data_IF_111435299938
#
_entry.id   IF_111435299938
#
_cell.length_a   1.000
_cell.length_b   1.000
_cell.length_c   1.000
_cell.angle_alpha   90.00
_cell.angle_beta   90.00
_cell.angle_gamma   90.00
#
_symmetry.space_group_name_H-M   'P 1'
#
loop_
_entity.id
_entity.type
_entity.pdbx_description
1 polymer ?
#
# COMPACT_ATOMS: atom_id res chain seq x y z
N UNK A 1 -25.31 37.40 12.28
CA UNK A 1 -24.80 36.29 12.51
C UNK A 1 -23.40 36.51 12.21
N UNK A 2 -22.71 36.75 12.92
CA UNK A 2 -20.95 36.79 12.89
C UNK A 2 -20.35 35.84 12.21
N UNK A 3 -19.81 35.29 11.06
CA UNK A 3 -18.79 34.43 10.51
C UNK A 3 -17.63 35.04 12.11
N UNK A 4 -17.50 33.92 12.75
CA UNK A 4 -16.52 34.16 13.65
C UNK A 4 -15.54 33.01 12.67
N UNK A 5 -14.03 33.64 12.30
CA UNK A 5 -12.76 32.96 11.67
C UNK A 5 -12.83 31.98 12.46
N UNK A 6 -12.92 30.40 12.28
CA UNK A 6 -12.50 29.27 12.43
C UNK A 6 -10.89 29.55 12.32
N UNK A 7 -9.98 29.31 13.13
CA UNK A 7 -8.59 29.72 13.69
C UNK A 7 -7.67 28.75 12.24
N UNK A 8 -7.19 29.65 12.05
CA UNK A 8 -5.60 29.69 11.12
C UNK A 8 -4.91 27.98 11.80
N UNK A 9 -5.63 27.01 11.06
CA UNK A 9 -4.46 25.88 11.42
C UNK A 9 -2.96 25.94 10.57
N UNK A 10 -2.41 26.25 11.23
CA UNK A 10 -0.52 26.11 10.95
C UNK A 10 -0.30 25.16 9.89
N UNK A 11 -0.32 25.94 8.55
CA UNK A 11 -0.35 25.56 7.10
C UNK A 11 1.52 24.87 7.65
N UNK A 12 1.35 23.96 7.77
CA UNK A 12 3.44 23.16 8.09
C UNK A 12 2.55 21.89 8.01
N UNK A 13 2.49 21.10 6.41
CA UNK A 13 1.82 20.16 6.33
C UNK A 13 3.13 18.76 7.17
N UNK A 14 4.37 19.70 7.30
CA UNK A 14 5.84 18.67 7.46
C UNK A 14 6.18 19.38 8.76
N UNK A 15 7.31 18.37 9.39
CA UNK A 15 7.36 19.51 10.59
C UNK A 15 8.90 19.84 10.06
N UNK A 16 8.82 21.34 10.39
CA UNK A 16 9.62 22.28 10.38
C UNK A 16 11.24 21.49 10.45
N UNK A 17 11.24 20.65 10.97
CA UNK A 17 12.73 19.66 11.67
C UNK A 17 13.27 18.97 10.76
N UNK A 18 12.43 18.27 9.75
CA UNK A 18 12.72 17.82 9.01
C UNK A 18 13.43 18.91 7.48
N UNK A 19 13.11 19.64 7.17
CA UNK A 19 13.93 20.48 6.58
C UNK A 19 14.84 21.05 7.25
N UNK A 20 15.28 21.73 8.53
CA UNK A 20 16.17 21.76 9.13
C UNK A 20 17.67 20.84 8.42
N UNK A 21 16.86 19.52 8.91
CA UNK A 21 18.13 18.46 8.54
C UNK A 21 18.22 18.62 7.15
N UNK A 22 17.08 18.20 6.26
CA UNK A 22 17.64 18.34 4.58
C UNK A 22 18.89 19.49 4.48
N UNK A 23 18.35 20.30 4.78
CA UNK A 23 19.42 21.58 4.67
C UNK A 23 20.40 21.46 5.58
N UNK A 24 20.48 20.79 6.68
CA UNK A 24 22.15 20.81 7.01
C UNK A 24 22.64 19.44 6.55
N UNK A 25 22.38 18.57 5.68
CA UNK A 25 22.87 17.17 5.33
C UNK A 25 23.45 18.26 3.83
N UNK A 26 22.48 18.91 3.28
CA UNK A 26 22.65 19.82 2.08
C UNK A 26 24.07 20.82 1.56
N UNK A 27 24.27 21.58 3.28
CA UNK A 27 25.19 22.16 3.70
C UNK A 27 26.49 21.53 3.87
N UNK A 28 26.55 20.45 4.66
CA UNK A 28 27.37 19.42 5.11
C UNK A 28 27.61 18.65 4.18
N UNK A 29 26.92 18.79 2.84
CA UNK A 29 27.60 17.73 1.60
C UNK A 29 27.38 16.26 1.98
N UNK A 30 26.45 15.70 2.57
CA UNK A 30 26.67 14.87 3.37
C UNK A 30 24.70 14.25 3.36
N UNK A 31 24.56 13.10 3.71
CA UNK A 31 23.47 12.18 4.35
C UNK A 31 23.39 11.66 5.25
N UNK A 32 22.19 11.17 5.08
CA UNK A 32 22.07 10.23 6.94
C UNK A 32 22.33 8.70 6.23
N UNK A 33 23.41 8.05 6.97
CA UNK A 33 24.17 6.91 6.54
C UNK A 33 24.29 6.08 8.17
N UNK A 34 24.17 4.28 7.79
CA UNK A 34 24.60 3.44 8.77
C UNK A 34 26.19 3.85 9.06
N UNK A 35 26.22 3.41 10.39
CA UNK A 35 27.69 3.83 11.11
C UNK A 35 28.74 2.69 10.28
N UNK A 36 28.08 1.62 9.21
CA UNK A 36 29.38 1.02 8.46
C UNK A 36 28.66 0.30 7.36
N UNK A 37 29.86 0.10 6.32
CA UNK A 37 29.18 -0.82 5.51
C UNK A 37 28.42 -1.98 5.92
N UNK A 38 27.60 -2.81 4.73
CA UNK A 38 27.39 -4.07 4.61
C UNK A 38 27.49 -4.58 3.36
N UNK A 39 27.62 -6.04 3.70
CA UNK A 39 27.69 -6.75 2.70
C UNK A 39 26.89 -7.47 2.37
N UNK A 40 26.18 -8.19 1.42
CA UNK A 40 24.91 -9.12 1.23
C UNK A 40 25.53 -10.04 -0.19
N UNK A 41 25.60 -11.44 -0.02
CA UNK A 41 25.97 -12.41 -0.54
C UNK A 41 24.79 -12.43 -1.76
N UNK A 42 25.07 -12.47 -3.38
CA UNK A 42 24.21 -13.11 -4.35
C UNK A 42 22.98 -13.89 -4.04
N UNK A 43 23.33 -14.92 -3.09
CA UNK A 43 22.21 -15.75 -2.97
C UNK A 43 21.30 -15.60 -2.06
N UNK A 44 21.54 -14.57 -1.34
CA UNK A 44 19.85 -14.02 -0.68
C UNK A 44 19.19 -13.33 -1.91
N UNK A 45 19.31 -13.27 -3.34
CA UNK A 45 18.64 -12.56 -4.05
C UNK A 45 18.35 -13.90 -5.19
N UNK A 46 18.71 -14.95 -4.91
CA UNK A 46 18.67 -16.07 -6.06
C UNK A 46 18.67 -17.59 -5.46
N UNK A 47 18.85 -17.70 -4.10
CA UNK A 47 18.46 -18.93 -3.70
C UNK A 47 16.79 -19.20 -3.20
N UNK A 48 16.30 -20.28 -4.00
CA UNK A 48 14.84 -20.93 -4.14
C UNK A 48 14.41 -20.97 -2.36
N UNK A 49 15.22 -21.64 -2.08
CA UNK A 49 14.92 -22.08 -0.84
C UNK A 49 15.12 -20.86 0.37
N UNK A 50 15.64 -19.99 0.20
CA UNK A 50 14.87 -18.69 0.71
C UNK A 50 13.76 -17.89 0.70
N UNK A 51 13.68 -18.32 -0.69
CA UNK A 51 12.60 -17.62 -1.14
C UNK A 51 11.38 -18.21 -0.72
N UNK A 52 11.60 -19.18 -0.59
CA UNK A 52 10.46 -20.66 -0.14
C UNK A 52 10.24 -19.51 0.86
N UNK A 53 11.22 -19.85 1.61
CA UNK A 53 11.00 -18.94 3.58
C UNK A 53 10.50 -17.80 3.94
N UNK A 54 10.74 -16.86 2.95
CA UNK A 54 9.98 -15.61 2.60
C UNK A 54 8.81 -15.41 2.45
N UNK A 55 8.52 -15.86 1.59
CA UNK A 55 7.02 -16.62 1.43
C UNK A 55 6.33 -16.90 2.23
N UNK A 56 6.74 -18.06 3.30
CA UNK A 56 6.18 -18.28 4.44
C UNK A 56 6.02 -17.79 5.66
N UNK A 57 7.62 -16.97 5.86
CA UNK A 57 7.03 -15.89 7.36
C UNK A 57 6.99 -14.79 6.72
N UNK A 58 7.11 -13.83 5.60
CA UNK A 58 6.92 -12.73 5.53
C UNK A 58 5.53 -12.19 4.78
N UNK A 59 5.23 -13.11 3.69
CA UNK A 59 4.49 -12.95 2.48
C UNK A 59 3.18 -13.11 3.31
N UNK A 60 3.23 -14.65 3.71
CA UNK A 60 1.90 -14.94 4.60
C UNK A 60 1.84 -14.76 6.06
N UNK A 61 2.27 -14.36 6.61
CA UNK A 61 2.56 -14.03 8.55
C UNK A 61 2.52 -12.54 8.40
N UNK A 62 2.48 -11.82 7.25
CA UNK A 62 2.48 -10.83 7.27
C UNK A 62 1.38 -9.61 6.64
N UNK A 63 0.72 -8.56 6.89
CA UNK A 63 0.03 -7.80 6.55
C UNK A 63 0.46 -6.97 5.29
N UNK A 64 -0.52 -6.90 3.78
CA UNK A 64 -0.21 -6.31 2.62
C UNK A 64 -0.82 -4.98 2.15
N UNK A 65 -0.31 -3.74 1.97
CA UNK A 65 -0.88 -2.96 1.42
C UNK A 65 -1.10 -3.42 0.00
N UNK A 66 -2.43 -3.01 -0.27
CA UNK A 66 -2.94 -3.45 -1.90
C UNK A 66 -3.48 -2.72 -2.68
N UNK A 67 -3.64 -1.65 -1.92
CA UNK A 67 -4.53 -0.21 -2.57
C UNK A 67 -4.87 0.69 -2.24
N UNK A 68 -5.69 1.71 -1.65
CA UNK A 68 -6.24 2.87 -1.02
C UNK A 68 -7.60 2.82 -1.22
N UNK A 69 -7.98 3.43 -0.11
CA UNK A 69 -9.59 3.74 0.30
C UNK A 69 -10.82 4.57 -1.49
N UNK A 70 -9.78 4.94 -2.36
CA UNK A 70 -10.17 5.60 -3.21
C UNK A 70 -10.37 4.45 -4.45
N UNK A 71 -9.69 3.36 -4.37
CA UNK A 71 -10.02 2.30 -5.46
C UNK A 71 -11.65 1.70 -5.14
N UNK A 72 -12.24 1.79 -4.15
CA UNK A 72 -13.66 1.67 -3.62
C UNK A 72 -14.39 2.91 -3.10
N UNK A 73 -14.54 3.92 -3.94
CA UNK A 73 -15.48 5.10 -3.71
C UNK A 73 -16.53 4.94 -2.72
N UNK A 74 -17.26 3.91 -3.50
CA UNK A 74 -18.89 3.70 -3.04
C UNK A 74 -19.43 2.50 -2.99
N UNK A 75 -20.47 2.24 -1.74
CA UNK A 75 -20.88 0.95 -1.87
C UNK A 75 -21.50 0.41 -3.34
N UNK A 76 -21.61 -1.23 -3.30
CA UNK A 76 -21.05 -1.81 -4.71
C UNK A 76 -20.17 -1.77 -5.50
N UNK A 77 -18.61 -1.64 -5.10
CA UNK A 77 -17.43 -1.66 -5.70
C UNK A 77 -16.51 -2.46 -4.84
N UNK A 78 -15.82 -2.67 -6.16
CA UNK A 78 -14.98 -4.15 -5.92
C UNK A 78 -13.56 -4.04 -6.88
N UNK A 79 -12.53 -4.62 -5.80
CA UNK A 79 -11.24 -4.47 -6.84
C UNK A 79 -10.73 -5.84 -6.39
N UNK A 80 -9.69 -6.42 -7.67
CA UNK A 80 -9.00 -7.79 -7.33
C UNK A 80 -7.51 -7.19 -7.43
N UNK A 81 -6.81 -8.35 -6.39
CA UNK A 81 -5.14 -8.26 -6.71
C UNK A 81 -4.61 -9.51 -6.28
N UNK A 82 -3.41 -9.78 -6.74
CA UNK A 82 -2.63 -10.96 -6.50
C UNK A 82 -1.22 -10.91 -5.76
N UNK A 83 -1.27 -11.19 -4.23
CA UNK A 83 -0.37 -10.69 -2.89
C UNK A 83 0.03 -12.13 -3.26
N UNK A 84 1.40 -12.09 -3.58
CA UNK A 84 2.49 -13.43 -3.36
C UNK A 84 1.46 -14.62 -4.11
N UNK A 85 1.09 -14.62 -5.13
CA UNK A 85 0.56 -15.56 -5.49
C UNK A 85 -1.11 -16.02 -5.12
N UNK A 86 -1.51 -15.48 -4.22
CA UNK A 86 -2.96 -15.47 -3.52
C UNK A 86 -3.74 -14.32 -4.04
N UNK A 87 -4.77 -14.87 -5.21
CA UNK A 87 -5.85 -13.80 -5.33
C UNK A 87 -6.92 -13.75 -3.96
N UNK A 88 -6.83 -12.17 -4.03
CA UNK A 88 -7.71 -11.85 -3.14
C UNK A 88 -8.81 -10.44 -4.61
N UNK A 89 -9.90 -10.27 -3.57
CA UNK A 89 -11.10 -9.80 -3.80
C UNK A 89 -11.09 -8.67 -2.52
N UNK A 90 -11.63 -7.59 -2.74
CA UNK A 90 -12.19 -6.78 -1.89
C UNK A 90 -13.06 -6.18 -2.33
N UNK A 91 -14.32 -6.03 -1.53
CA UNK A 91 -16.20 -5.35 -2.15
C UNK A 91 -15.84 -4.31 -0.45
N UNK A 92 -16.30 -3.36 -0.93
CA UNK A 92 -17.60 -2.09 -0.26
C UNK A 92 -18.63 -2.35 -0.63
N UNK A 93 -19.29 -3.13 0.51
CA UNK A 93 -20.73 -3.55 0.81
C UNK A 93 -22.21 -2.64 0.91
N UNK A 94 -23.12 -2.47 0.34
CA UNK A 94 -24.33 -1.75 0.62
C UNK A 94 -24.16 -1.10 1.96
N UNK A 95 -23.87 -1.22 3.02
CA UNK A 95 -23.30 -1.04 4.57
C UNK A 95 -22.09 -0.07 4.46
N UNK A 96 -21.30 -0.05 3.49
CA UNK A 96 -20.43 1.05 3.41
C UNK A 96 -18.47 0.67 3.65
N UNK A 97 -18.87 -0.48 4.41
CA UNK A 97 -17.90 -1.43 5.08
C UNK A 97 -17.71 -2.39 4.40
N UNK A 98 -15.96 -2.16 4.17
CA UNK A 98 -14.80 -3.15 3.35
C UNK A 98 -14.56 -4.23 3.59
N UNK A 99 -14.42 -5.14 2.96
CA UNK A 99 -14.09 -6.59 3.13
C UNK A 99 -13.51 -7.17 2.19
N UNK A 100 -12.62 -8.55 2.88
CA UNK A 100 -11.63 -8.93 1.74
C UNK A 100 -11.99 -10.18 2.18
N UNK A 101 -11.94 -10.96 0.56
CA UNK A 101 -12.23 -12.36 0.26
C UNK A 101 -11.20 -13.19 -0.16
N UNK A 102 -10.56 -14.82 -0.19
CA UNK A 102 -9.73 -14.96 -1.05
C UNK A 102 -10.51 -15.17 -2.24
N UNK A 103 -10.36 -14.68 -3.59
CA UNK A 103 -11.04 -14.60 -4.93
C UNK A 103 -11.08 -15.75 -5.49
N UNK A 104 -11.82 -16.72 -5.19
CA UNK A 104 -11.86 -18.16 -5.21
C UNK A 104 -13.14 -18.78 -5.18
N UNK A 105 -14.17 -19.39 -6.18
CA UNK A 105 -15.57 -20.19 -5.54
C UNK A 105 -15.48 -20.93 -4.82
N UNK A 106 -16.12 -21.49 -4.01
CA UNK A 106 -16.23 -22.13 -3.05
C UNK A 106 -16.84 -23.80 -3.49
N UNK A 107 -16.93 -23.66 -4.32
CA UNK A 107 -17.65 -24.81 -5.40
C UNK A 107 -16.46 -25.30 -5.73
N UNK A 108 -15.34 -24.68 -6.87
CA UNK A 108 -14.38 -25.19 -7.00
C UNK A 108 -13.02 -24.57 -7.55
N UNK A 109 -12.90 -23.35 -7.00
CA UNK A 109 -11.62 -22.77 -6.36
C UNK A 109 -11.29 -21.57 -7.79
N UNK A 110 -12.38 -21.52 -9.08
CA UNK A 110 -12.47 -20.30 -9.78
C UNK A 110 -12.35 -19.21 -9.57
N UNK A 111 -11.51 -18.05 -10.16
CA UNK A 111 -11.78 -17.08 -9.39
C UNK A 111 -13.05 -15.92 -9.64
N UNK A 112 -13.75 -15.43 -8.76
CA UNK A 112 -14.89 -15.09 -8.62
C UNK A 112 -15.19 -13.92 -9.63
N UNK A 113 -13.78 -13.09 -9.67
CA UNK A 113 -13.99 -11.41 -10.14
C UNK A 113 -12.44 -11.35 -10.92
N UNK A 114 -12.47 -10.23 -11.56
CA UNK A 114 -11.49 -9.76 -12.12
C UNK A 114 -11.35 -8.41 -12.53
N UNK A 115 -10.29 -7.70 -11.92
CA UNK A 115 -9.91 -6.48 -12.40
C UNK A 115 -10.34 -5.45 -11.65
N UNK A 116 -11.44 -4.69 -11.81
CA UNK A 116 -12.00 -3.66 -10.42
C UNK A 116 -13.52 -3.72 -11.14
N UNK A 117 -14.47 -2.89 -10.85
CA UNK A 117 -16.04 -2.41 -10.74
C UNK A 117 -16.72 -2.22 -10.17
N UNK A 118 -18.36 -2.09 -10.65
CA UNK A 118 -19.21 -1.72 -9.43
C UNK A 118 -20.19 -3.09 -9.90
N UNK A 119 -20.51 -3.30 -9.10
CA UNK A 119 -22.02 -5.13 -9.08
C UNK A 119 -22.59 -5.29 -7.78
N UNK A 120 -23.47 -5.48 -7.79
CA UNK A 120 -24.41 -6.37 -6.76
C UNK A 120 -24.19 -7.40 -6.15
N UNK A 121 -23.80 -8.14 -7.52
CA UNK A 121 -23.00 -9.98 -7.35
C UNK A 121 -22.20 -10.10 -8.03
N UNK A 122 -21.45 -10.58 -7.51
CA UNK A 122 -20.25 -11.65 -8.01
C UNK A 122 -20.38 -12.79 -8.48
N UNK A 123 -20.42 -13.06 -9.78
CA UNK A 123 -20.97 -14.21 -10.89
C UNK A 123 -19.75 -15.05 -10.90
N UNK A 124 -19.23 -16.18 -10.36
CA UNK A 124 -18.49 -17.10 -11.03
C UNK A 124 -18.54 -17.45 -12.35
N UNK A 125 -17.90 -17.68 -13.22
CA UNK A 125 -17.79 -17.80 -14.36
C UNK A 125 -17.53 -19.47 -14.82
N UNK A 126 -17.45 -20.16 -13.83
CA UNK A 126 -17.41 -21.46 -14.27
C UNK A 126 -19.03 -21.94 -14.29
N UNK A 127 -19.68 -22.09 -12.81
CA UNK A 127 -20.77 -22.55 -13.21
C UNK A 127 -21.95 -21.68 -12.49
N UNK A 128 -21.63 -20.01 -12.75
CA UNK A 128 -22.61 -19.61 -11.94
C UNK A 128 -23.20 -19.17 -10.55
N UNK A 129 -22.30 -19.74 -9.65
CA UNK A 129 -22.47 -19.58 -8.63
C UNK A 129 -22.61 -18.00 -7.76
N UNK A 130 -23.45 -17.30 -7.44
CA UNK A 130 -23.08 -15.85 -7.34
C UNK A 130 -23.39 -15.62 -5.89
N UNK A 131 -22.24 -14.58 -6.22
CA UNK A 131 -22.10 -14.16 -3.94
C UNK A 131 -22.45 -12.54 -3.92
N UNK A 132 -23.01 -12.10 -2.48
CA UNK A 132 -23.18 -11.23 -2.99
C UNK A 132 -21.94 -10.27 -2.19
N UNK A 133 -21.93 -8.71 -1.82
CA UNK A 133 -20.49 -7.92 -1.51
C UNK A 133 -20.49 -8.21 -0.09
N UNK A 134 -20.76 -9.26 0.39
CA UNK A 134 -20.85 -9.87 2.06
C UNK A 134 -20.01 -10.99 2.30
N UNK A 135 -19.73 -11.50 1.03
CA UNK A 135 -19.15 -12.84 0.58
C UNK A 135 -20.28 -14.03 0.70
N UNK A 136 -21.49 -13.87 1.27
CA UNK A 136 -22.48 -14.80 1.25
C UNK A 136 -22.70 -15.65 -0.08
N UNK A 137 -23.05 -16.47 0.02
CA UNK A 137 -23.48 -17.27 -1.62
C UNK A 137 -25.09 -17.12 -1.61
N UNK A 138 -25.05 -15.99 -2.41
CA UNK A 138 -26.64 -15.61 -3.07
C UNK A 138 -27.53 -16.14 -3.52
N UNK A 139 -27.18 -17.10 -4.45
CA UNK A 139 -27.59 -18.00 -4.92
C UNK A 139 -26.37 -19.09 -6.10
N UNK A 140 -27.37 -20.09 -6.34
CA UNK A 140 -26.22 -21.00 -7.13
C UNK A 140 -27.55 -22.07 -7.94
N UNK A 141 -27.37 -22.63 -8.96
CA UNK A 141 -28.00 -23.07 -10.05
C UNK A 141 -28.41 -24.12 -9.32
N UNK A 142 -29.34 -24.55 -9.69
CA UNK A 142 -30.57 -25.51 -9.24
C UNK A 142 -30.33 -26.20 -7.53
N UNK A 143 -30.23 -25.21 -7.00
CA UNK A 143 -30.13 -25.27 -5.42
C UNK A 143 -31.05 -26.64 -4.49
N UNK A 144 -32.46 -26.66 -5.41
CA UNK A 144 -33.32 -27.83 -5.25
C UNK A 144 -32.26 -28.78 -5.06
N UNK A 145 -31.17 -29.25 -5.55
CA UNK A 145 -30.69 -30.98 -5.43
C UNK A 145 -29.85 -30.82 -4.56
N UNK A 146 -29.72 -30.31 -3.69
CA UNK A 146 -28.92 -29.96 -2.86
C UNK A 146 -29.11 -28.86 -1.61
N UNK A 147 -30.51 -29.71 -1.26
CA UNK A 147 -31.35 -29.38 -0.08
C UNK A 147 -30.59 -30.02 1.05
N UNK A 148 -29.50 -30.61 1.64
CA UNK A 148 -28.86 -30.97 2.39
C UNK A 148 -27.95 -30.51 2.82
N UNK A 149 -27.51 -29.28 2.16
CA UNK A 149 -26.41 -28.33 2.56
C UNK A 149 -26.46 -27.21 3.08
N UNK A 150 -26.20 -27.29 3.96
CA UNK A 150 -26.33 -25.60 4.74
C UNK A 150 -25.96 -24.07 4.40
N UNK A 151 -26.78 -23.32 2.90
CA UNK A 151 -26.21 -22.60 2.06
C UNK A 151 -25.19 -21.30 2.96
N UNK A 152 -25.43 -21.05 3.90
CA UNK A 152 -24.69 -20.04 5.20
C UNK A 152 -22.75 -20.56 5.25
N UNK A 153 -23.04 -22.08 4.57
CA UNK A 153 -21.62 -22.28 4.71
C UNK A 153 -20.90 -22.44 3.33
N UNK A 154 -21.67 -21.89 2.67
CA UNK A 154 -20.86 -21.52 1.16
C UNK A 154 -20.17 -20.28 0.67
N UNK A 155 -20.33 -19.32 1.39
CA UNK A 155 -19.93 -17.99 0.98
C UNK A 155 -18.47 -17.82 1.01
N UNK A 156 -17.59 -17.17 0.47
CA UNK A 156 -16.84 -16.77 0.59
C UNK A 156 -15.45 -16.98 1.63
N UNK A 157 -14.20 -17.30 1.17
CA UNK A 157 -13.84 -17.64 2.38
C UNK A 157 -12.98 -15.89 2.76
N UNK A 158 -13.11 -15.52 4.17
CA UNK A 158 -12.79 -13.90 4.40
C UNK A 158 -11.22 -14.13 4.79
N UNK A 159 -11.25 -12.93 4.64
CA UNK A 159 -9.58 -12.59 4.79
C UNK A 159 -9.29 -11.13 5.49
N UNK A 160 -8.25 -11.17 6.50
CA UNK A 160 -8.70 -10.11 7.32
C UNK A 160 -8.00 -8.69 6.41
N UNK A 161 -8.87 -7.48 6.74
CA UNK A 161 -8.46 -6.31 5.96
C UNK A 161 -8.86 -5.21 7.43
N UNK A 162 -7.74 -4.19 6.76
CA UNK A 162 -7.98 -2.99 7.85
C UNK A 162 -7.72 -1.87 6.50
N UNK A 163 -8.32 -0.63 6.59
CA UNK A 163 -8.33 0.50 6.44
C UNK A 163 -7.80 1.96 7.60
N UNK A 164 -6.42 2.54 7.03
CA UNK A 164 -5.86 3.07 7.79
C UNK A 164 -5.30 4.02 7.32
N UNK A 165 -5.58 5.29 7.59
CA UNK A 165 -5.16 6.48 6.63
C UNK A 165 -4.90 6.55 5.37
N UNK A 166 -6.08 6.11 4.78
CA UNK A 166 -6.67 5.59 3.47
C UNK A 166 -5.93 4.55 2.47
N UNK A 167 -5.59 3.60 3.30
CA UNK A 167 -4.54 2.79 2.56
C UNK A 167 -5.33 1.43 3.47
N UNK A 168 -5.14 0.51 2.32
CA UNK A 168 -6.41 -0.66 2.70
C UNK A 168 -4.90 -1.96 2.67
N UNK A 169 -4.68 -2.46 3.95
CA UNK A 169 -4.45 -3.56 4.20
C UNK A 169 -4.96 -4.75 4.39
N UNK A 170 -4.00 -6.09 3.86
CA UNK A 170 -4.71 -7.54 3.97
C UNK A 170 -4.05 -8.53 4.97
N UNK A 171 -4.64 -9.15 5.62
CA UNK A 171 -4.10 -10.42 5.80
C UNK A 171 -4.15 -11.35 4.72
N UNK A 172 -3.19 -12.63 4.71
CA UNK A 172 -3.42 -13.48 3.75
C UNK A 172 -3.82 -15.54 4.59
N UNK A 173 -4.11 -14.50 5.84
CA UNK A 173 -4.07 -15.61 6.70
C UNK A 173 -5.30 -15.13 8.17
N UNK A 174 -5.98 -15.84 8.58
CA UNK A 174 -6.35 -15.78 9.89
C UNK A 174 -5.93 -14.90 11.17
N UNK A 175 -4.52 -15.20 11.31
CA UNK A 175 -4.15 -14.36 12.59
C UNK A 175 -3.32 -13.60 11.81
N UNK A 176 -3.09 -13.02 10.66
CA UNK A 176 -2.73 -11.41 10.73
C UNK A 176 -3.52 -10.44 10.98
N UNK A 177 -2.79 -9.87 11.65
CA UNK A 177 -3.83 -8.32 12.51
C UNK A 177 -3.13 -7.31 10.95
N UNK A 178 -4.23 -6.72 10.31
CA UNK A 178 -3.50 -5.88 9.12
C UNK A 178 -3.80 -4.39 9.97
N UNK A 179 -4.10 -4.36 11.17
CA UNK A 179 -3.83 -2.62 11.70
C UNK A 179 -2.74 -2.50 12.03
N UNK A 180 -1.92 -3.66 12.41
CA UNK A 180 -0.87 -3.88 13.56
C UNK A 180 0.27 -3.30 12.17
N UNK A 181 0.06 -3.36 10.93
CA UNK A 181 0.75 -2.88 9.93
C UNK A 181 1.24 -1.38 9.85
N UNK A 182 0.10 -0.82 10.87
CA UNK A 182 0.20 0.77 10.57
C UNK A 182 0.65 1.38 11.73
N UNK A 183 0.53 0.58 13.23
CA UNK A 183 1.44 0.92 14.10
C UNK A 183 1.96 1.64 14.78
N UNK A 184 3.42 1.52 13.94
CA UNK A 184 4.62 2.63 14.21
C UNK A 184 4.21 3.81 13.27
N UNK A 185 3.79 3.69 12.32
CA UNK A 185 3.60 4.70 11.06
C UNK A 185 2.37 5.76 10.62
N UNK A 186 1.68 4.99 11.54
CA UNK A 186 0.06 5.84 10.84
C UNK A 186 -0.04 7.24 11.48
N UNK A 187 1.12 8.29 12.23
CA UNK A 187 0.75 9.47 12.00
C UNK A 187 0.95 9.92 10.96
N UNK A 188 2.37 9.62 10.48
CA UNK A 188 3.21 10.40 9.33
C UNK A 188 2.32 9.57 8.06
N UNK A 189 1.53 8.43 7.73
CA UNK A 189 0.69 8.45 6.91
C UNK A 189 -0.30 9.36 6.58
N UNK A 190 -0.92 9.67 7.38
CA UNK A 190 -1.98 10.55 7.57
C UNK A 190 -2.10 11.71 7.45
N UNK A 191 -0.48 12.01 6.87
CA UNK A 191 0.19 13.43 6.34
C UNK A 191 0.01 13.46 4.87
N UNK A 192 -0.43 11.91 4.42
CA UNK A 192 0.31 12.06 2.89
C UNK A 192 -1.63 12.04 2.60
N UNK A 193 -2.57 12.45 3.32
CA UNK A 193 -3.98 12.16 3.27
C UNK A 193 -4.61 11.06 1.90
N UNK A 194 -4.21 10.09 1.85
CA UNK A 194 -4.74 9.18 1.24
C UNK A 194 -6.17 9.00 0.81
N UNK A 195 -6.94 9.20 1.91
CA UNK A 195 -8.52 9.18 1.88
C UNK A 195 -8.66 10.46 1.09
N UNK A 196 -8.41 11.56 0.45
CA UNK A 196 -9.01 11.97 -0.32
C UNK A 196 -8.19 11.77 -1.95
N UNK A 197 -7.69 10.72 -1.97
CA UNK A 197 -6.72 10.61 -3.68
C UNK A 197 -7.87 9.90 -4.37
N UNK A 198 -7.44 10.21 -5.62
CA UNK A 198 -8.47 9.42 -6.63
C UNK A 198 -7.24 8.82 -7.48
N UNK A 199 -8.12 7.72 -8.22
CA UNK A 199 -6.97 7.32 -9.31
C UNK A 199 -7.19 7.84 -10.45
N UNK A 200 -5.51 8.14 -10.89
CA UNK A 200 -5.76 8.94 -12.54
C UNK A 200 -5.44 7.91 -13.26
N UNK A 201 -4.60 7.05 -12.85
CA UNK A 201 -4.03 5.85 -13.86
C UNK A 201 -3.36 4.89 -12.90
N UNK A 202 -3.21 3.55 -13.90
CA UNK A 202 -2.42 2.27 -12.81
C UNK A 202 -1.20 1.67 -13.69
N UNK A 203 -0.38 1.51 -14.00
CA UNK A 203 0.38 0.75 -14.48
C UNK A 203 0.85 -0.23 -14.19
N UNK A 204 1.43 -1.34 -14.60
CA UNK A 204 1.83 -2.72 -14.20
C UNK A 204 2.75 -3.35 -14.75
N UNK A 205 3.70 -3.63 -14.42
CA UNK A 205 4.78 -4.00 -14.85
C UNK A 205 5.29 -5.54 -13.83
N UNK A 206 5.45 -6.58 -15.04
CA UNK A 206 6.03 -7.75 -14.65
C UNK A 206 7.90 -7.88 -14.75
N UNK A 207 8.34 -7.79 -13.64
CA UNK A 207 9.66 -7.64 -13.49
C UNK A 207 10.50 -8.88 -13.67
N UNK A 208 11.35 -9.19 -14.19
CA UNK A 208 12.29 -10.37 -13.91
C UNK A 208 13.66 -10.13 -12.89
N UNK A 209 13.32 -10.00 -12.04
CA UNK A 209 13.85 -9.60 -10.70
C UNK A 209 13.57 -10.18 -9.13
N UNK A 210 14.25 -10.27 -8.68
CA UNK A 210 13.91 -10.39 -6.78
C UNK A 210 13.07 -9.38 -5.97
N UNK A 211 11.99 -9.78 -5.65
CA UNK A 211 11.44 -8.51 -5.06
C UNK A 211 12.12 -7.64 -3.95
N UNK A 212 13.52 -8.30 -3.20
CA UNK A 212 14.33 -7.68 -2.20
C UNK A 212 14.80 -6.40 -3.37
N UNK A 213 15.20 -6.47 -4.64
CA UNK A 213 16.48 -5.56 -5.64
C UNK A 213 15.09 -4.55 -5.92
N UNK A 214 13.98 -4.95 -6.34
CA UNK A 214 12.84 -3.79 -6.62
C UNK A 214 12.84 -2.93 -5.42
N UNK A 215 12.77 -3.25 -4.53
CA UNK A 215 12.67 -2.65 -3.18
C UNK A 215 13.79 -2.00 -2.85
N UNK A 216 14.91 -2.53 -2.62
CA UNK A 216 16.13 -2.10 -2.52
C UNK A 216 16.51 -0.57 -3.01
N UNK A 217 16.05 -0.69 -4.36
CA UNK A 217 16.24 0.73 -5.09
C UNK A 217 15.53 1.90 -4.77
N UNK A 218 14.41 1.96 -3.94
CA UNK A 218 13.80 2.77 -3.49
C UNK A 218 14.05 3.52 -2.08
N UNK A 219 15.31 2.47 -1.42
CA UNK A 219 15.95 2.99 -0.61
C UNK A 219 17.15 3.81 -0.33
N UNK A 220 17.81 3.97 -1.43
CA UNK A 220 19.03 4.79 -2.06
C UNK A 220 18.91 5.96 -2.99
N UNK A 221 19.56 6.92 -3.04
CA UNK A 221 19.79 7.64 -4.40
C UNK A 221 20.97 7.72 -4.91
N UNK A 222 21.86 6.91 -4.76
CA UNK A 222 23.22 6.51 -5.32
C UNK A 222 22.78 6.77 -6.98
N UNK A 223 21.98 5.58 -7.43
CA UNK A 223 22.00 5.56 -9.00
C UNK A 223 20.92 6.69 -9.61
N UNK A 224 20.86 7.91 -8.84
CA UNK A 224 19.92 8.75 -9.55
C UNK A 224 20.76 10.05 -10.68
N UNK A 225 21.86 10.06 -10.10
CA UNK A 225 22.75 10.99 -11.15
C UNK A 225 22.95 10.30 -12.46
N UNK A 226 23.16 9.08 -12.36
CA UNK A 226 23.64 8.50 -13.70
C UNK A 226 22.42 7.63 -14.82
N UNK A 227 21.09 6.96 -13.72
CA UNK A 227 20.20 6.23 -14.13
C UNK A 227 18.89 7.38 -14.67
N UNK A 228 18.99 8.27 -13.92
CA UNK A 228 18.28 9.54 -14.51
C UNK A 228 17.96 10.70 -14.09
N UNK A 229 19.33 10.59 -15.13
CA UNK A 229 19.97 11.61 -15.71
C UNK A 229 19.09 12.62 -16.82
N UNK A 230 18.26 11.95 -17.38
CA UNK A 230 16.95 12.86 -18.40
C UNK A 230 15.78 13.20 -17.62
N UNK A 231 15.74 12.14 -16.00
CA UNK A 231 14.24 12.83 -15.48
C UNK A 231 14.69 12.58 -14.19
N UNK A 232 15.29 12.69 -13.08
CA UNK A 232 14.90 12.80 -11.97
C UNK A 232 15.99 13.77 -11.54
N UNK A 233 17.56 13.57 -12.19
CA UNK A 233 18.36 14.43 -11.24
C UNK A 233 18.21 15.62 -11.14
N UNK A 234 17.07 16.30 -12.25
CA UNK A 234 16.90 17.62 -12.48
C UNK A 234 15.50 18.20 -11.32
N UNK A 235 15.10 17.12 -10.55
CA UNK A 235 14.38 17.74 -9.35
C UNK A 235 14.90 17.30 -8.18
N UNK A 236 15.56 16.52 -7.78
CA UNK A 236 16.18 16.26 -6.77
C UNK A 236 17.94 16.36 -6.24
N UNK A 237 17.86 16.59 -5.34
CA UNK A 237 19.35 16.86 -4.63
C UNK A 237 20.02 15.53 -3.75
N UNK A 238 20.98 15.42 -3.88
CA UNK A 238 22.21 14.22 -3.00
C UNK A 238 22.37 14.22 -1.49
N UNK A 239 21.33 14.62 -0.74
CA UNK A 239 21.38 14.76 0.25
C UNK A 239 20.03 14.57 1.52
N UNK A 240 19.62 12.85 0.81
CA UNK A 240 18.97 12.98 1.39
C UNK A 240 18.68 12.37 3.22
N UNK A 241 17.53 12.80 4.22
CA UNK A 241 17.04 12.45 5.32
C UNK A 241 16.44 10.91 5.55
N UNK A 242 16.85 10.03 6.52
CA UNK A 242 16.16 8.50 6.80
C UNK A 242 15.46 8.71 8.05
N UNK A 243 14.16 8.35 8.00
CA UNK A 243 13.90 8.03 9.53
C UNK A 243 13.18 6.78 9.38
N UNK A 244 13.60 5.75 11.05
CA UNK A 244 13.11 4.55 10.74
C UNK A 244 11.86 4.37 11.87
N UNK A 245 10.82 4.12 11.63
CA UNK A 245 9.29 3.49 12.45
C UNK A 245 8.87 2.26 12.30
N UNK A 246 9.54 1.20 13.22
CA UNK A 246 9.64 0.02 13.69
C UNK A 246 10.22 -0.76 12.22
N UNK A 247 9.30 -0.84 11.54
CA UNK A 247 9.50 -1.82 10.04
C UNK A 247 9.64 -0.82 9.21
N UNK A 248 9.02 0.00 9.32
CA UNK A 248 8.71 0.73 8.61
C UNK A 248 10.03 2.37 7.98
N UNK A 249 9.59 2.41 6.80
CA UNK A 249 11.27 3.73 6.56
C UNK A 249 10.19 5.11 5.83
N UNK A 250 10.74 6.26 6.36
CA UNK A 250 10.63 7.14 5.49
C UNK A 250 11.99 8.14 4.92
N UNK A 251 11.83 8.05 3.84
CA UNK A 251 12.96 8.70 3.02
C UNK A 251 12.36 9.91 2.18
N UNK A 252 13.30 10.88 2.66
CA UNK A 252 13.17 12.17 2.45
C UNK A 252 14.46 12.88 1.75
N UNK A 253 13.95 13.58 0.69
CA UNK A 253 14.89 14.66 -0.54
C UNK A 253 15.07 16.01 0.04
N UNK A 254 15.83 16.49 -0.41
CA UNK A 254 15.80 18.15 -1.03
C UNK A 254 15.99 18.34 -2.60
N UNK A 255 14.90 18.96 -2.94
CA UNK A 255 14.60 19.63 -4.30
C UNK A 255 15.09 20.07 -4.89
N UNK A 256 15.10 20.45 -6.25
CA UNK A 256 16.11 22.25 -6.89
C UNK A 256 14.98 23.35 -6.74
N UNK A 257 15.94 24.23 -5.90
CA UNK A 257 15.13 25.06 -5.73
C UNK A 257 15.87 25.84 -3.89
N UNK A 258 16.66 24.42 -3.41
CA UNK A 258 16.71 23.86 -1.97
C UNK A 258 18.07 25.31 -1.76
N UNK A 259 18.72 25.58 -2.60
CA UNK A 259 19.91 25.87 -3.16
C UNK A 259 19.50 27.51 -2.86
N UNK A 260 18.21 28.06 -2.77
CA UNK A 260 17.98 29.28 -2.61
C UNK A 260 17.45 29.41 -1.39
N UNK A 261 17.13 28.95 -0.16
CA UNK A 261 16.74 29.17 0.50
C UNK A 261 17.60 28.20 1.81
N UNK A 262 18.94 27.67 1.68
CA UNK A 262 19.60 26.81 2.20
C UNK A 262 20.23 28.56 3.40
N UNK A 263 20.73 29.33 2.71
CA UNK A 263 21.44 30.61 3.50
C UNK A 263 20.68 31.45 4.37
N UNK A 264 19.14 30.69 3.74
CA UNK A 264 17.76 32.12 4.82
C UNK A 264 17.98 31.73 5.88
N UNK A 265 17.67 32.79 7.17
CA UNK A 265 16.36 32.58 8.37
C UNK A 265 15.06 31.40 7.99
N UNK A 266 15.00 30.83 9.07
CA UNK A 266 13.71 29.67 8.89
C UNK A 266 12.85 30.50 8.54
N UNK A 267 11.86 31.26 8.85
CA UNK A 267 10.89 32.35 8.82
C UNK A 267 10.58 32.66 6.60
N UNK A 268 12.13 32.30 6.18
CA UNK A 268 11.81 32.56 5.23
C UNK A 268 11.32 31.47 4.47
N UNK A 269 11.47 30.43 4.78
CA UNK A 269 11.60 29.36 4.19
C UNK A 269 10.01 29.03 3.87
N UNK A 270 9.77 28.32 2.26
CA UNK A 270 8.60 28.05 2.00
C UNK A 270 7.75 27.35 3.09
N UNK A 271 6.66 27.47 3.11
CA UNK A 271 5.19 26.58 4.02
C UNK A 271 5.45 25.08 3.78
N UNK A 272 6.03 24.38 5.16
CA UNK A 272 5.76 22.64 4.74
C UNK A 272 4.52 22.64 4.86
#
# INVERSE_FOLDING_TARGET
>A
MTVTNSDQATSDRFPRELVRRLLDNYRGKTLDHAPGSMTEPATVFTDPVRFQKELDVLFRGGAHIIGWTGELPKPGTFITKNVAGHPVLVTRAEDGVLRAFRNACTHRGAQVADGCGETRRLTCPYHAWSFDLNGDLAGQPQAYAFSDIEKSTLGLQPLPIADVAGLIAVGLSDDVDPVAAFADIEPQLRWCGYETHEIVCQHTWTLKANWKIAFDVNLESYHVDYLHRDTLSNLVLHNPIYDSFGKHARWGFPTTGTEKVVDLPEEHWPPT
#
